data_IF_447933679478
#
_entry.id   IF_447933679478
#
_cell.length_a   1.000
_cell.length_b   1.000
_cell.length_c   1.000
_cell.angle_alpha   90.00
_cell.angle_beta   90.00
_cell.angle_gamma   90.00
#
_symmetry.space_group_name_H-M   'P 1'
#
loop_
_entity.id
_entity.type
_entity.pdbx_description
1 polymer ?
#
# COMPACT_ATOMS: atom_id res chain seq x y z
N UNK A 1 4.34 13.48 3.94
CA UNK A 1 3.28 12.89 3.63
C UNK A 1 2.48 13.75 4.07
N UNK A 2 1.92 14.43 5.25
CA UNK A 2 0.74 15.09 5.65
C UNK A 2 0.72 16.51 5.49
N UNK A 3 2.50 17.17 5.50
CA UNK A 3 2.51 18.41 4.89
C UNK A 3 2.32 18.31 3.62
N UNK A 4 2.73 17.77 2.30
CA UNK A 4 2.37 17.53 1.16
C UNK A 4 1.05 17.23 0.70
N UNK A 5 0.14 16.58 2.04
CA UNK A 5 -1.01 16.65 1.33
C UNK A 5 -1.97 18.06 1.82
N UNK A 6 -1.49 18.39 3.08
CA UNK A 6 -1.97 19.56 3.68
C UNK A 6 -2.18 20.83 2.35
N UNK A 7 -0.75 20.71 1.57
CA UNK A 7 -1.02 21.26 0.52
C UNK A 7 -1.72 21.33 -0.92
N UNK A 8 -1.55 19.78 -0.93
CA UNK A 8 -2.33 19.37 -1.98
C UNK A 8 -3.92 19.31 -2.03
N UNK A 9 -4.93 19.30 -0.90
CA UNK A 9 -5.74 19.30 -0.16
C UNK A 9 -6.40 17.90 -0.07
N UNK A 10 -5.35 16.87 0.30
CA UNK A 10 -5.86 15.44 -0.07
C UNK A 10 -5.68 14.90 2.17
N UNK A 11 -5.54 16.32 3.04
CA UNK A 11 -5.37 15.80 3.86
C UNK A 11 -5.76 17.09 4.68
N UNK A 12 -6.77 16.88 5.66
CA UNK A 12 -7.77 17.95 6.14
C UNK A 12 -6.84 19.00 7.36
N UNK A 13 -7.29 20.12 7.47
CA UNK A 13 -6.45 21.41 8.27
C UNK A 13 -7.29 21.37 9.63
N UNK A 14 -8.88 21.76 9.39
CA UNK A 14 -9.32 21.79 10.28
C UNK A 14 -10.38 20.42 10.64
N UNK A 15 -10.14 18.87 10.71
CA UNK A 15 -10.73 18.30 10.84
C UNK A 15 -9.83 16.93 11.55
N UNK A 16 -9.42 17.11 12.91
CA UNK A 16 -8.36 15.86 13.40
C UNK A 16 -8.85 14.69 13.63
N UNK A 17 -10.29 14.04 13.90
CA UNK A 17 -10.87 12.74 13.52
C UNK A 17 -10.36 12.64 12.34
N UNK A 18 -10.89 13.19 10.95
CA UNK A 18 -10.00 12.55 9.16
C UNK A 18 -8.81 12.71 9.52
N UNK A 19 -8.36 13.22 10.12
CA UNK A 19 -6.81 13.73 10.31
C UNK A 19 -6.17 12.30 10.84
N UNK A 20 -6.43 11.92 12.26
CA UNK A 20 -6.53 10.92 12.24
C UNK A 20 -6.83 9.59 11.99
N UNK A 21 -7.69 9.26 11.76
CA UNK A 21 -8.57 8.55 10.35
C UNK A 21 -6.66 8.04 9.21
N UNK A 22 -6.76 9.37 8.13
CA UNK A 22 -5.59 9.09 7.23
C UNK A 22 -4.72 8.64 7.82
N UNK A 23 -4.09 9.09 9.06
CA UNK A 23 -2.55 8.78 10.33
C UNK A 23 -2.34 7.42 10.05
N UNK A 24 -3.94 6.66 10.46
CA UNK A 24 -3.31 5.31 10.95
C UNK A 24 -3.19 4.36 10.05
N UNK A 25 -3.81 4.89 8.40
CA UNK A 25 -3.40 3.91 7.35
C UNK A 25 -2.12 4.12 7.07
N UNK A 26 -1.56 5.76 7.10
CA UNK A 26 0.03 6.29 6.81
C UNK A 26 0.94 5.39 7.92
N UNK A 27 0.59 5.07 9.29
CA UNK A 27 1.41 4.55 10.24
C UNK A 27 1.38 2.72 9.82
N UNK A 28 0.20 2.68 9.58
CA UNK A 28 0.00 1.31 8.90
C UNK A 28 1.05 0.73 7.86
N UNK A 29 1.16 1.65 7.10
CA UNK A 29 1.76 1.66 6.00
C UNK A 29 3.51 1.24 6.12
N UNK A 30 4.20 2.25 7.18
CA UNK A 30 4.79 2.41 7.80
C UNK A 30 5.29 0.99 9.11
N UNK A 31 4.71 0.48 9.18
CA UNK A 31 4.99 -0.80 9.99
C UNK A 31 4.66 -2.02 8.95
N UNK A 32 4.20 -1.90 7.83
CA UNK A 32 4.47 -2.94 7.24
C UNK A 32 5.65 -3.17 6.40
N UNK A 33 6.29 -1.68 6.11
CA UNK A 33 7.31 -1.22 5.62
C UNK A 33 8.67 -1.60 6.12
N UNK A 34 8.31 -1.51 7.54
CA UNK A 34 9.74 -1.81 8.55
C UNK A 34 9.55 -3.41 8.53
N UNK A 35 8.35 -4.31 9.04
CA UNK A 35 8.23 -5.58 9.28
C UNK A 35 9.07 -6.25 8.13
N UNK A 36 8.47 -5.63 6.61
CA UNK A 36 9.10 -6.63 5.93
C UNK A 36 10.47 -6.14 5.81
N UNK A 37 11.19 -5.05 5.59
CA UNK A 37 12.68 -4.57 5.41
C UNK A 37 12.98 -5.07 6.20
N UNK A 38 12.61 -5.36 7.56
CA UNK A 38 13.81 -5.94 8.82
C UNK A 38 13.87 -7.29 8.93
N UNK A 39 12.63 -8.15 8.16
CA UNK A 39 12.67 -9.83 7.94
C UNK A 39 13.51 -10.45 7.12
N UNK A 40 15.11 -10.77 7.61
CA UNK A 40 15.74 -11.33 6.71
C UNK A 40 17.16 -10.04 6.36
N UNK A 41 17.58 -9.08 7.23
CA UNK A 41 17.99 -8.32 6.62
C UNK A 41 19.71 -8.45 6.92
N UNK A 42 19.78 -9.29 7.68
CA UNK A 42 21.13 -9.89 8.08
C UNK A 42 21.47 -10.70 8.03
N UNK A 43 20.46 -11.90 7.27
CA UNK A 43 20.76 -13.23 7.28
C UNK A 43 21.18 -13.34 5.51
N UNK A 44 21.06 -14.06 5.15
CA UNK A 44 21.91 -14.71 3.67
C UNK A 44 20.23 -14.78 3.33
N UNK A 45 20.67 -14.57 1.70
CA UNK A 45 19.53 -14.57 0.77
C UNK A 45 18.57 -15.56 0.92
N UNK A 46 19.32 -16.75 0.85
CA UNK A 46 18.37 -18.04 0.96
C UNK A 46 17.25 -17.87 2.42
N UNK A 47 17.83 -17.47 3.57
CA UNK A 47 16.92 -17.39 5.23
C UNK A 47 15.89 -16.34 4.72
N UNK A 48 16.37 -15.18 4.02
CA UNK A 48 15.55 -14.02 4.14
C UNK A 48 14.63 -14.76 2.94
N UNK A 49 14.50 -14.84 1.76
CA UNK A 49 13.62 -15.81 1.11
C UNK A 49 12.84 -16.77 2.11
N UNK A 50 13.30 -17.29 2.63
CA UNK A 50 12.23 -18.38 3.93
C UNK A 50 11.74 -17.56 4.61
N UNK A 51 12.35 -16.85 5.32
CA UNK A 51 11.78 -16.09 6.40
C UNK A 51 10.28 -14.92 6.08
N UNK A 52 10.78 -14.66 4.53
CA UNK A 52 10.04 -13.37 4.15
C UNK A 52 8.96 -14.27 3.47
N UNK A 53 8.70 -15.76 2.16
CA UNK A 53 8.10 -16.75 2.46
C UNK A 53 6.91 -16.58 3.91
N UNK A 54 7.75 -17.00 4.99
CA UNK A 54 6.70 -17.62 6.00
C UNK A 54 5.84 -16.24 6.52
N UNK A 55 6.50 -14.94 6.43
CA UNK A 55 6.27 -14.02 6.70
C UNK A 55 4.76 -13.59 6.15
N UNK A 56 4.71 -13.94 4.55
CA UNK A 56 2.88 -13.94 3.95
C UNK A 56 2.16 -14.44 4.47
N UNK A 57 2.41 -15.84 4.77
CA UNK A 57 1.18 -16.49 5.69
C UNK A 57 0.99 -16.21 7.04
N UNK A 58 2.34 -15.45 7.46
CA UNK A 58 2.02 -14.76 9.09
C UNK A 58 1.48 -13.50 9.40
N UNK A 59 2.49 -13.00 10.00
CA UNK A 59 2.53 -11.34 10.14
C UNK A 59 2.16 -10.75 9.59
N UNK A 60 2.18 -10.45 8.17
CA UNK A 60 1.70 -9.75 7.31
C UNK A 60 0.71 -9.96 6.56
N UNK A 61 0.32 -11.40 6.26
CA UNK A 61 -0.74 -11.40 5.82
C UNK A 61 -1.92 -11.37 7.46
N UNK A 62 -1.78 -11.58 8.55
CA UNK A 62 -2.53 -11.28 9.84
C UNK A 62 -3.06 -9.51 9.71
N UNK A 63 -1.55 -8.85 9.18
CA UNK A 63 -1.54 -7.49 8.88
C UNK A 63 -2.25 -7.06 8.05
N UNK A 64 -2.45 -7.61 6.80
CA UNK A 64 -3.28 -7.42 5.44
C UNK A 64 -4.78 -7.89 5.35
N UNK A 65 -4.88 -8.85 6.50
CA UNK A 65 -6.18 -9.03 6.94
C UNK A 65 -6.76 -8.14 7.73
N UNK A 66 -6.39 -7.20 8.61
CA UNK A 66 -6.56 -6.14 9.16
C UNK A 66 -7.02 -4.88 8.54
N UNK A 67 -5.99 -4.63 7.93
CA UNK A 67 -6.31 -3.76 6.40
C UNK A 67 -7.53 -3.76 5.36
N UNK A 68 -7.55 -5.03 4.73
CA UNK A 68 -8.98 -5.47 4.37
C UNK A 68 -10.07 -5.18 5.38
N UNK A 69 -10.33 -5.65 6.59
CA UNK A 69 -11.44 -5.37 7.35
C UNK A 69 -11.85 -3.63 7.68
N UNK A 70 -11.04 -3.01 7.62
CA UNK A 70 -10.66 -1.75 7.45
C UNK A 70 -11.12 -0.73 6.48
N UNK A 71 -10.90 -1.67 5.15
CA UNK A 71 -11.85 -0.76 3.75
C UNK A 71 -13.79 -1.20 3.73
N UNK A 72 -14.22 -0.24 3.55
CA UNK A 72 -15.63 -0.23 3.21
C UNK A 72 -15.79 -1.38 2.00
N UNK A 73 -16.70 -1.93 2.03
CA UNK A 73 -16.89 -2.88 0.88
C UNK A 73 -17.50 -2.28 -0.05
N UNK A 74 -17.75 -0.74 -0.42
CA UNK A 74 -18.35 -0.32 -1.98
C UNK A 74 -17.64 0.65 -1.83
N UNK A 75 -18.04 1.38 -2.71
CA UNK A 75 -17.24 2.21 -3.32
C UNK A 75 -15.73 2.01 -3.53
N UNK A 76 -14.69 3.61 -4.13
CA UNK A 76 -13.54 3.52 -4.20
C UNK A 76 -12.04 3.25 -3.45
N UNK A 77 -12.71 4.45 -2.53
CA UNK A 77 -11.57 5.29 -1.62
C UNK A 77 -11.97 4.37 -0.06
N UNK A 78 -10.73 4.74 0.36
CA UNK A 78 -10.63 4.35 2.36
C UNK A 78 -11.31 4.64 3.01
N UNK A 79 -11.46 5.89 2.62
CA UNK A 79 -11.86 7.21 4.12
C UNK A 79 -13.07 7.55 3.65
N UNK A 80 -12.96 8.69 2.35
CA UNK A 80 -13.81 9.37 2.03
C UNK A 80 -14.55 8.82 0.39
N UNK A 81 -15.00 10.01 -0.08
CA UNK A 81 -15.52 9.42 -1.03
C UNK A 81 -15.15 10.29 -2.62
N UNK A 82 -13.59 10.49 -2.05
CA UNK A 82 -12.69 10.88 -3.48
C UNK A 82 -11.08 10.11 -2.89
N UNK A 83 -10.41 10.20 -3.73
CA UNK A 83 -8.63 9.78 -4.11
C UNK A 83 -8.60 10.80 -2.45
N UNK A 84 -7.68 10.29 -1.20
CA UNK A 84 -6.63 10.97 -0.27
C UNK A 84 -5.95 10.33 -0.13
N UNK A 85 -5.05 11.11 0.38
CA UNK A 85 -3.48 10.40 1.22
C UNK A 85 -3.57 9.24 1.50
N UNK A 86 -4.93 8.90 2.55
CA UNK A 86 -4.28 7.02 2.52
C UNK A 86 -4.15 6.37 1.40
N UNK A 87 -5.21 6.22 0.32
CA UNK A 87 -5.56 5.57 -0.55
C UNK A 87 -3.84 5.20 -0.92
N UNK A 88 -3.80 6.88 -1.53
CA UNK A 88 -2.27 6.77 -2.01
C UNK A 88 -1.01 5.86 -1.51
N UNK A 89 -1.09 6.00 0.06
CA UNK A 89 -0.15 5.55 0.77
C UNK A 89 -0.10 3.89 0.51
N UNK A 90 -1.57 3.40 0.04
CA UNK A 90 -1.46 2.20 0.33
C UNK A 90 -1.42 1.32 -1.03
N UNK A 91 -2.00 1.87 -1.73
CA UNK A 91 -1.71 2.17 -3.67
C UNK A 91 0.14 1.92 -3.62
N UNK A 92 0.85 2.81 -3.33
CA UNK A 92 1.94 2.60 -3.19
C UNK A 92 3.02 1.40 -2.55
N UNK A 93 2.10 1.59 -1.46
CA UNK A 93 2.45 0.16 -0.63
C UNK A 93 2.48 -0.72 -1.18
N UNK A 94 1.46 -1.36 -1.59
CA UNK A 94 0.68 -2.49 -2.07
C UNK A 94 1.76 -2.98 -3.31
N UNK A 95 1.79 -1.96 -4.21
CA UNK A 95 2.44 -1.50 -5.47
C UNK A 95 3.94 -2.42 -5.15
N UNK A 96 4.34 -1.75 -4.31
CA UNK A 96 6.14 -2.48 -3.81
C UNK A 96 5.84 -4.06 -3.11
N UNK A 97 5.28 -4.17 -2.76
CA UNK A 97 4.57 -5.92 -2.02
C UNK A 97 4.88 -6.52 -3.38
N UNK A 98 3.65 -6.49 -4.11
CA UNK A 98 3.27 -7.19 -4.90
C UNK A 98 3.75 -7.03 -6.60
N UNK A 99 5.05 -6.37 -6.37
CA UNK A 99 6.06 -6.26 -7.74
C UNK A 99 6.48 -7.34 -8.24
N UNK A 100 7.07 -8.23 -7.05
CA UNK A 100 8.02 -9.45 -7.46
C UNK A 100 9.63 -8.43 -6.94
N UNK A 101 9.30 -7.81 -6.79
CA UNK A 101 11.19 -7.07 -5.71
C UNK A 101 11.69 -7.61 -4.80
N UNK A 102 10.43 -7.56 -4.13
CA UNK A 102 10.50 -8.32 -3.01
C UNK A 102 10.96 -9.50 -2.01
N UNK A 103 12.08 -10.07 -2.22
CA UNK A 103 12.65 -11.49 -2.32
C UNK A 103 11.48 -12.14 -1.25
N UNK A 104 11.23 -13.49 -1.85
CA UNK A 104 10.46 -14.10 -0.82
C UNK A 104 8.87 -13.92 -0.24
N UNK A 105 8.58 -12.40 -0.80
CA UNK A 105 6.66 -12.28 -0.71
C UNK A 105 6.28 -12.56 -2.18
N UNK A 106 4.91 -13.48 -2.59
CA UNK A 106 4.45 -13.88 -3.73
C UNK A 106 4.11 -12.54 -4.09
N UNK A 107 4.23 -11.99 -5.52
CA UNK A 107 3.34 -11.33 -6.42
C UNK A 107 2.08 -11.43 -6.13
N UNK A 108 1.62 -12.12 -6.43
CA UNK A 108 -0.34 -12.39 -6.10
C UNK A 108 -0.96 -12.47 -5.02
N UNK A 109 0.08 -12.13 -3.93
CA UNK A 109 -0.17 -11.82 -2.24
C UNK A 109 -1.41 -11.17 -2.33
N UNK A 110 -1.78 -9.92 -3.24
CA UNK A 110 -2.97 -9.33 -2.95
C UNK A 110 -4.34 -10.19 -3.73
N UNK A 111 -4.39 -10.85 -4.58
CA UNK A 111 -5.63 -12.14 -5.04
C UNK A 111 -6.59 -12.30 -3.36
N UNK A 112 -5.94 -12.46 -2.16
CA UNK A 112 -6.48 -12.81 -1.20
C UNK A 112 -7.74 -11.58 -0.08
N UNK A 113 -6.93 -10.57 -1.16
CA UNK A 113 -7.68 -8.99 -0.21
C UNK A 113 -8.35 -8.26 -1.77
N UNK A 114 -9.57 -8.47 -1.82
CA UNK A 114 -10.17 -7.75 -3.34
C UNK A 114 -10.17 -6.22 -2.62
N UNK A 115 -10.86 -6.20 -0.96
CA UNK A 115 -10.79 -4.36 -1.40
C UNK A 115 -9.70 -3.62 -0.97
N UNK A 116 -8.58 -4.60 -0.67
CA UNK A 116 -7.14 -3.24 -0.92
C UNK A 116 -6.76 -3.42 -2.82
N UNK A 117 -7.00 -4.69 -3.37
CA UNK A 117 -7.26 -4.77 -4.39
C UNK A 117 -7.67 -3.33 -5.33
N UNK A 118 -8.89 -3.34 -5.04
CA UNK A 118 -10.09 -2.19 -5.51
C UNK A 118 -9.71 -0.93 -5.26
N UNK A 119 -9.14 -1.00 -4.10
CA UNK A 119 -8.59 1.09 -3.99
C UNK A 119 -7.24 0.79 -4.72
N UNK A 120 -5.91 -0.03 -4.77
CA UNK A 120 -5.06 -0.44 -5.75
C UNK A 120 -5.51 0.18 -7.13
N UNK A 121 -6.45 -0.06 -7.62
CA UNK A 121 -6.84 -0.39 -9.07
C UNK A 121 -7.44 0.93 -9.22
N UNK A 122 -8.08 1.56 -8.45
CA UNK A 122 -8.76 2.83 -8.74
C UNK A 122 -7.94 4.02 -8.05
N UNK A 123 -6.70 4.00 -7.56
CA UNK A 123 -5.59 4.86 -7.68
C UNK A 123 -4.97 4.96 -8.60
N UNK A 124 -4.25 3.45 -8.97
CA UNK A 124 -4.04 3.61 -10.52
C UNK A 124 -4.42 3.82 -11.56
N UNK A 125 -5.80 3.88 -11.30
CA UNK A 125 -6.50 4.50 -12.71
C UNK A 125 -6.51 5.70 -12.75
N UNK A 126 -6.30 6.43 -11.82
CA UNK A 126 -6.73 7.90 -11.70
C UNK A 126 -5.68 8.60 -12.47
N UNK A 127 -6.06 9.35 -13.47
CA UNK A 127 -5.72 10.24 -14.57
C UNK A 127 -4.02 10.85 -13.97
N UNK A 128 -4.57 11.76 -12.84
CA UNK A 128 -3.21 12.62 -12.60
C UNK A 128 -1.92 11.48 -12.06
N UNK A 129 -2.34 10.27 -11.20
CA UNK A 129 -1.30 8.94 -11.02
C UNK A 129 -0.66 8.49 -12.37
N UNK A 130 -1.59 8.81 -13.16
CA UNK A 130 -0.90 7.93 -14.34
C UNK A 130 -0.19 8.56 -15.30
N UNK A 131 -0.33 10.31 -15.31
CA UNK A 131 0.13 11.17 -15.73
C UNK A 131 1.74 11.59 -14.92
N UNK A 132 1.62 11.50 -13.93
CA UNK A 132 2.92 11.79 -12.62
C UNK A 132 3.88 10.36 -12.90
N UNK A 133 3.07 8.97 -13.23
CA UNK A 133 4.25 7.86 -13.04
C UNK A 133 4.88 8.12 -14.49
N UNK A 134 4.04 8.29 -15.73
CA UNK A 134 4.74 8.51 -17.30
C UNK A 134 5.90 9.52 -17.12
N UNK A 135 5.25 10.59 -16.57
CA UNK A 135 6.74 11.24 -16.28
C UNK A 135 7.77 10.94 -15.62
N UNK A 136 7.43 10.48 -14.32
CA UNK A 136 8.49 9.91 -13.08
C UNK A 136 9.68 8.61 -13.36
N UNK A 137 8.82 8.28 -14.48
CA UNK A 137 9.37 6.64 -14.21
C UNK A 137 9.93 6.43 -15.52
N UNK A 138 10.15 5.06 -15.94
CA UNK A 138 10.78 4.57 -17.45
C UNK A 138 9.85 3.56 -17.98
N UNK A 139 9.77 3.67 -19.22
CA UNK A 139 8.41 3.12 -19.66
C UNK A 139 8.32 1.65 -19.20
N UNK A 140 7.17 0.33 -18.81
CA UNK A 140 7.24 -0.36 -18.58
C UNK A 140 7.40 -0.98 -17.01
N UNK A 141 7.87 0.66 -16.27
CA UNK A 141 7.82 0.61 -14.47
C UNK A 141 6.38 -0.36 -13.86
N UNK A 142 7.14 -1.40 -13.25
CA UNK A 142 6.41 -2.03 -12.69
C UNK A 142 5.62 -1.56 -11.48
N UNK A 143 4.29 -1.29 -11.43
CA UNK A 143 3.65 -0.39 -10.59
C UNK A 143 2.57 -1.26 -9.17
N UNK A 144 3.56 -2.40 -9.84
CA UNK A 144 2.66 -3.54 -8.46
C UNK A 144 1.71 -4.42 -9.65
N UNK A 145 1.22 -5.72 -8.80
CA UNK A 145 0.74 -6.66 -9.65
C UNK A 145 -0.94 -6.68 -8.96
N UNK A 146 -1.62 -5.74 -9.29
CA UNK A 146 -3.21 -5.63 -8.57
C UNK A 146 -3.87 -6.11 -9.51
N UNK A 147 -3.70 -7.71 -10.38
CA UNK A 147 -4.64 -8.19 -10.99
C UNK A 147 -5.02 -9.10 -10.67
#
# INVERSE_FOLDING_TARGET
ARFCGKLAGSYPTNDDLLAAQIDQFIDFSTDITVLVSNTGRDDSEQEKRTKRAALADGELGRKLNILENNIKDSGDWIIRDEMGLADIAIWRLMGWISSGTVDGIPSDILQKYPKIKRVCLAVDNTSKIRDWVQLTYPEGYNRGNFN
#
